data_IF_907193495806
#
_entry.id   IF_907193495806
#
_cell.length_a   1.000
_cell.length_b   1.000
_cell.length_c   1.000
_cell.angle_alpha   90.00
_cell.angle_beta   90.00
_cell.angle_gamma   90.00
#
_symmetry.space_group_name_H-M   'P 1'
#
loop_
_entity.id
_entity.type
_entity.pdbx_description
1 polymer ?
#
# COMPACT_ATOMS: atom_id res chain seq x y z
N UNK A 1 -2.24 -34.67 -2.67
CA UNK A 1 -1.95 -33.69 -1.94
C UNK A 1 -0.75 -34.67 -1.24
N UNK A 2 0.51 -33.98 -1.07
CA UNK A 2 1.38 -34.78 0.22
C UNK A 2 0.73 -34.80 1.56
N UNK A 3 0.91 -35.95 2.37
CA UNK A 3 0.41 -36.07 3.74
C UNK A 3 1.42 -35.23 4.73
N UNK A 4 2.54 -34.29 3.74
CA UNK A 4 3.74 -34.23 4.66
C UNK A 4 4.45 -32.89 3.42
N UNK A 5 4.76 -31.60 4.40
CA UNK A 5 5.16 -30.82 3.15
C UNK A 5 5.91 -29.99 4.08
N UNK A 6 7.32 -29.84 3.10
CA UNK A 6 8.93 -28.97 3.93
C UNK A 6 7.80 -27.82 4.27
N UNK A 7 8.21 -27.22 3.15
CA UNK A 7 7.21 -25.49 3.33
C UNK A 7 5.99 -25.10 3.07
N UNK A 8 5.39 -24.75 3.97
CA UNK A 8 3.98 -24.40 3.74
C UNK A 8 3.91 -22.66 3.74
N UNK A 9 3.14 -22.71 2.71
CA UNK A 9 2.60 -20.91 2.11
C UNK A 9 1.34 -20.98 2.81
N UNK A 10 0.90 -19.88 3.77
CA UNK A 10 -0.73 -19.78 4.03
C UNK A 10 -0.81 -18.13 3.08
N UNK A 11 -1.93 -18.47 2.40
CA UNK A 11 -2.21 -17.27 1.45
C UNK A 11 -1.37 -17.18 0.15
N UNK A 12 -2.36 -16.93 -0.54
CA UNK A 12 -1.95 -16.78 -2.15
C UNK A 12 -2.14 -14.90 -2.89
N UNK A 13 -1.44 -14.57 -1.84
CA UNK A 13 -1.79 -12.94 -2.35
C UNK A 13 -1.00 -12.74 -2.61
N UNK A 14 0.17 -11.18 -3.18
CA UNK A 14 1.52 -10.84 -3.66
C UNK A 14 2.24 -11.46 -3.17
N UNK A 15 2.46 -11.36 -1.06
CA UNK A 15 3.28 -11.73 -0.47
C UNK A 15 3.41 -13.24 -0.63
N UNK A 16 2.55 -14.16 -0.08
CA UNK A 16 2.32 -15.90 -0.83
C UNK A 16 2.95 -16.05 -2.10
N UNK A 17 2.60 -15.63 -3.38
CA UNK A 17 3.09 -16.05 -3.88
C UNK A 17 4.43 -15.38 -4.75
N UNK A 18 4.69 -14.08 -4.15
CA UNK A 18 6.75 -13.83 -4.43
C UNK A 18 7.52 -15.05 -3.39
N UNK A 19 6.84 -15.37 -2.65
CA UNK A 19 7.29 -15.88 -1.65
C UNK A 19 7.51 -17.64 -2.21
N UNK A 20 6.51 -18.05 -2.87
CA UNK A 20 6.46 -19.44 -3.77
C UNK A 20 7.37 -19.17 -4.68
N UNK A 21 7.66 -17.96 -5.59
CA UNK A 21 8.35 -17.43 -6.72
C UNK A 21 10.01 -17.97 -6.34
N UNK A 22 10.55 -17.22 -5.27
CA UNK A 22 11.48 -17.10 -5.12
C UNK A 22 11.97 -18.44 -4.58
N UNK A 23 11.10 -19.78 -3.59
CA UNK A 23 11.54 -20.67 -3.26
C UNK A 23 11.67 -21.65 -4.06
N UNK A 24 10.88 -21.43 -5.86
CA UNK A 24 10.77 -22.30 -6.46
C UNK A 24 12.38 -22.22 -7.47
N UNK A 25 13.41 -20.85 -6.98
CA UNK A 25 13.77 -20.42 -7.66
C UNK A 25 15.07 -20.91 -6.91
N UNK A 26 15.24 -21.69 -6.06
CA UNK A 26 16.03 -22.22 -4.94
C UNK A 26 15.89 -23.76 -5.06
N UNK A 27 15.09 -23.98 -5.80
CA UNK A 27 14.66 -25.46 -6.20
C UNK A 27 14.32 -26.09 -4.11
N UNK A 28 13.73 -25.59 -3.85
CA UNK A 28 12.88 -25.59 -2.43
C UNK A 28 11.72 -25.96 -2.37
N UNK A 29 10.83 -27.45 -1.96
CA UNK A 29 9.92 -27.98 -1.92
C UNK A 29 8.72 -26.85 -1.24
N UNK A 30 7.41 -26.50 -1.38
CA UNK A 30 6.50 -25.62 -1.07
C UNK A 30 5.20 -25.93 -1.80
N UNK A 31 4.34 -25.92 -0.84
CA UNK A 31 2.71 -25.63 -1.24
C UNK A 31 2.49 -24.18 -0.61
N UNK A 32 1.15 -23.14 -1.32
CA UNK A 32 0.59 -22.57 -1.14
C UNK A 32 -0.88 -22.78 -0.97
N UNK A 33 -1.76 -22.80 0.14
CA UNK A 33 -2.89 -22.47 0.40
C UNK A 33 -3.48 -21.41 0.74
N UNK A 34 -4.72 -21.09 -0.37
CA UNK A 34 -5.68 -20.16 -0.58
C UNK A 34 -7.02 -20.79 0.09
N UNK A 35 -7.54 -19.81 1.14
CA UNK A 35 -9.02 -19.73 1.97
C UNK A 35 -9.93 -19.42 0.28
N UNK A 36 -9.91 -18.40 -0.59
CA UNK A 36 -11.06 -18.01 -1.39
C UNK A 36 -10.94 -19.12 -2.61
N UNK A 37 -11.21 -19.42 -3.41
CA UNK A 37 -11.46 -19.72 -5.33
C UNK A 37 -10.16 -19.01 -6.13
N UNK A 38 -9.72 -18.00 -5.54
CA UNK A 38 -8.74 -17.44 -6.51
C UNK A 38 -7.86 -16.68 -6.11
N UNK A 39 -6.62 -16.60 -6.20
CA UNK A 39 -5.22 -15.83 -6.02
C UNK A 39 -5.15 -14.51 -6.06
N UNK A 40 -4.46 -13.87 -5.56
CA UNK A 40 -4.31 -12.64 -6.07
C UNK A 40 -4.35 -11.25 -4.17
N UNK A 41 -5.24 -12.02 -3.47
CA UNK A 41 -5.26 -10.73 -2.44
C UNK A 41 -6.51 -9.88 -2.66
N UNK A 42 -4.94 -8.43 -2.15
CA UNK A 42 -5.82 -7.24 -2.37
C UNK A 42 -5.27 -6.52 -4.16
N UNK A 43 -4.73 -7.43 -4.76
CA UNK A 43 -4.28 -6.82 -5.75
C UNK A 43 -5.59 -7.52 -7.00
N UNK A 44 -6.18 -6.67 -7.27
CA UNK A 44 -7.88 -7.09 -8.06
C UNK A 44 -8.23 -5.77 -8.91
N UNK A 45 -7.79 -6.41 -10.27
CA UNK A 45 -8.18 -5.58 -11.40
C UNK A 45 -9.35 -6.10 -12.30
N UNK A 46 -10.16 -5.52 -12.53
CA UNK A 46 -11.42 -5.18 -13.46
C UNK A 46 -11.27 -4.93 -14.17
N UNK A 47 -11.49 -5.85 -15.43
CA UNK A 47 -11.96 -5.23 -16.45
C UNK A 47 -13.31 -5.18 -17.05
N UNK A 48 -13.90 -3.82 -17.13
CA UNK A 48 -15.29 -3.35 -16.96
C UNK A 48 -15.66 -2.49 -18.40
N UNK A 49 -16.56 -2.99 -19.30
CA UNK A 49 -16.44 -2.49 -20.68
C UNK A 49 -15.17 -2.26 -21.12
N UNK A 50 -15.05 -0.95 -21.34
CA UNK A 50 -13.38 -0.12 -22.11
C UNK A 50 -12.15 0.08 -20.77
N UNK A 51 -12.72 -0.11 -19.29
CA UNK A 51 -12.20 0.69 -18.60
C UNK A 51 -11.11 -0.45 -18.08
N UNK A 52 -10.13 -0.25 -17.53
CA UNK A 52 -9.46 -0.95 -16.48
C UNK A 52 -9.45 -0.16 -15.20
N UNK A 53 -10.33 -0.78 -14.09
CA UNK A 53 -10.55 -0.87 -12.96
C UNK A 53 -9.39 -1.14 -12.08
N UNK A 54 -8.67 -0.75 -10.97
CA UNK A 54 -8.05 -1.32 -9.75
C UNK A 54 -8.67 -1.43 -8.99
N UNK A 55 -8.75 -2.44 -7.97
CA UNK A 55 -9.93 -2.17 -6.43
C UNK A 55 -8.93 -1.84 -5.58
N UNK A 56 -7.55 -2.48 -5.68
CA UNK A 56 -6.53 -2.06 -4.46
C UNK A 56 -5.58 -1.31 -5.16
N UNK A 57 -4.20 -1.70 -4.92
CA UNK A 57 -3.21 -0.98 -5.89
C UNK A 57 -3.02 -0.37 -7.06
N UNK A 58 -2.81 1.03 -7.00
CA UNK A 58 -3.09 1.72 -8.34
C UNK A 58 -1.72 2.45 -8.88
N UNK A 59 -0.45 1.82 -7.77
CA UNK A 59 0.58 1.66 -8.92
C UNK A 59 1.52 0.98 -8.44
N UNK A 60 2.48 0.22 -8.99
CA UNK A 60 3.90 -0.14 -8.46
C UNK A 60 4.88 0.61 -8.75
N UNK A 61 5.67 0.69 -8.14
CA UNK A 61 7.46 1.36 -7.86
C UNK A 61 8.40 -0.01 -7.93
N UNK A 62 9.02 0.57 -9.40
CA UNK A 62 10.80 -0.11 -9.62
C UNK A 62 11.77 0.09 -8.42
N UNK A 63 11.50 0.52 -6.90
CA UNK A 63 12.42 1.16 -6.28
C UNK A 63 13.11 -0.11 -5.31
N UNK A 64 13.29 -1.18 -5.80
CA UNK A 64 14.25 -2.02 -4.75
C UNK A 64 14.13 -3.56 -6.08
N UNK A 65 15.61 -4.17 -5.95
CA UNK A 65 15.89 -5.23 -6.56
C UNK A 65 15.24 -6.13 -7.07
N UNK A 66 14.41 -6.90 -5.75
CA UNK A 66 13.86 -7.57 -6.08
C UNK A 66 12.38 -7.57 -6.58
N UNK A 67 11.43 -6.36 -6.99
CA UNK A 67 10.34 -6.52 -7.93
C UNK A 67 11.10 -6.50 -9.41
N UNK A 68 12.60 -5.87 -9.34
CA UNK A 68 12.80 -5.95 -10.71
C UNK A 68 13.28 -7.30 -11.20
N UNK A 69 13.83 -8.22 -10.65
CA UNK A 69 14.27 -9.64 -10.65
C UNK A 69 12.60 -10.09 -10.72
N UNK A 70 11.77 -10.16 -9.95
CA UNK A 70 10.38 -10.98 -10.22
C UNK A 70 9.71 -10.18 -11.70
N UNK A 71 10.15 -9.50 -12.17
CA UNK A 71 9.26 -8.83 -13.28
C UNK A 71 10.54 -9.37 -14.45
N UNK A 72 11.29 -9.46 -14.24
CA UNK A 72 12.02 -10.26 -15.38
C UNK A 72 12.26 -11.57 -15.45
N UNK A 73 12.30 -12.24 -14.24
CA UNK A 73 11.95 -13.54 -14.14
C UNK A 73 10.68 -14.09 -14.51
N UNK A 74 9.24 -13.16 -14.55
CA UNK A 74 8.38 -13.61 -15.18
C UNK A 74 8.07 -13.00 -16.63
N UNK A 75 9.30 -12.52 -17.39
CA UNK A 75 9.40 -12.19 -18.69
C UNK A 75 7.99 -10.93 -19.15
N UNK A 76 7.71 -10.02 -17.94
CA UNK A 76 6.53 -8.94 -17.78
C UNK A 76 7.45 -7.72 -18.20
N UNK A 77 8.43 -7.69 -19.01
CA UNK A 77 9.50 -6.13 -18.91
C UNK A 77 8.36 -5.51 -20.58
N UNK A 78 8.43 -6.26 -21.50
CA UNK A 78 7.51 -5.98 -22.28
C UNK A 78 5.50 -5.54 -22.08
N UNK A 79 5.45 -5.82 -20.77
CA UNK A 79 3.92 -5.78 -20.70
C UNK A 79 3.46 -3.97 -19.53
N UNK A 80 5.38 -3.89 -19.21
CA UNK A 80 5.45 -2.29 -18.56
C UNK A 80 4.69 -1.03 -19.61
N UNK A 81 3.49 -0.84 -18.96
CA UNK A 81 3.40 0.53 -19.22
C UNK A 81 4.24 1.65 -18.54
N UNK A 82 5.04 2.21 -18.75
CA UNK A 82 5.59 3.60 -18.13
C UNK A 82 4.71 4.94 -18.13
N UNK A 83 4.44 5.51 -17.42
CA UNK A 83 3.71 6.48 -16.85
C UNK A 83 3.99 8.23 -17.85
N UNK A 84 2.78 8.85 -18.20
CA UNK A 84 3.23 9.95 -19.24
C UNK A 84 4.11 11.03 -18.20
N UNK A 85 4.62 11.87 -18.92
CA UNK A 85 4.85 13.26 -18.29
C UNK A 85 3.71 13.76 -17.13
N UNK A 86 2.71 13.52 -17.19
CA UNK A 86 1.48 14.26 -16.65
C UNK A 86 1.90 13.59 -14.82
N UNK A 87 2.67 12.53 -14.56
CA UNK A 87 3.21 11.77 -13.28
C UNK A 87 4.04 12.71 -12.39
N UNK A 88 4.30 13.90 -13.06
CA UNK A 88 5.11 14.96 -11.83
C UNK A 88 4.05 16.02 -11.59
N UNK A 89 3.01 16.04 -12.13
CA UNK A 89 2.26 17.05 -11.94
C UNK A 89 1.17 16.25 -10.45
N UNK A 90 1.37 16.71 -9.09
CA UNK A 90 0.45 16.46 -7.96
C UNK A 90 -0.09 17.92 -7.55
N UNK A 91 -1.46 17.32 -7.72
CA UNK A 91 -2.20 18.50 -6.62
C UNK A 91 -2.89 18.38 -4.86
N UNK A 92 -2.90 19.54 -4.43
CA UNK A 92 -3.61 19.48 -3.07
C UNK A 92 -5.14 20.46 -3.35
N UNK A 93 -5.99 19.93 -2.34
CA UNK A 93 -7.17 20.96 -2.29
C UNK A 93 -6.58 21.56 -1.10
N UNK A 94 -6.90 23.17 -1.32
CA UNK A 94 -6.35 24.04 -0.42
C UNK A 94 -7.11 25.39 -0.41
N UNK A 95 -8.06 25.43 0.59
CA UNK A 95 -9.11 26.39 0.60
C UNK A 95 -9.85 26.80 -0.52
N UNK A 96 -10.94 25.63 -0.44
CA UNK A 96 -11.35 25.28 -2.16
C UNK A 96 -10.62 25.23 -3.51
N UNK A 97 -9.28 25.44 -3.29
CA UNK A 97 -9.01 25.66 -4.63
C UNK A 97 -8.06 24.28 -4.92
N UNK A 98 -7.77 23.81 -5.93
CA UNK A 98 -6.85 23.36 -6.44
C UNK A 98 -5.54 23.86 -6.85
N UNK A 99 -4.43 22.97 -5.83
CA UNK A 99 -3.24 23.99 -6.20
C UNK A 99 -2.14 22.87 -6.30
N UNK A 100 -1.20 23.10 -7.12
CA UNK A 100 -0.32 22.72 -7.95
C UNK A 100 1.24 22.34 -6.92
N UNK A 101 1.47 21.18 -6.56
CA UNK A 101 2.32 20.94 -5.77
C UNK A 101 3.64 21.88 -6.55
N UNK A 102 4.79 22.27 -5.60
CA UNK A 102 5.73 22.77 -6.34
C UNK A 102 6.92 22.01 -6.67
N UNK A 103 7.73 21.81 -7.86
CA UNK A 103 8.55 20.91 -8.76
C UNK A 103 9.74 21.92 -9.01
N UNK A 104 9.58 23.14 -8.66
CA UNK A 104 11.11 24.12 -8.54
C UNK A 104 11.02 25.11 -7.27
N UNK A 105 12.48 25.20 -7.38
CA UNK A 105 12.89 26.39 -6.24
C UNK A 105 12.12 27.71 -6.71
N UNK A 106 11.47 27.80 -7.76
CA UNK A 106 10.78 29.27 -7.69
C UNK A 106 8.87 28.98 -7.49
N UNK A 107 8.81 27.71 -8.16
CA UNK A 107 7.29 27.33 -7.56
C UNK A 107 7.23 27.36 -5.82
N UNK A 108 8.25 26.60 -5.49
CA UNK A 108 8.53 26.65 -4.18
C UNK A 108 8.25 28.47 -3.37
N UNK A 109 9.06 28.94 -3.17
CA UNK A 109 8.95 30.08 -2.87
C UNK A 109 8.01 30.98 -3.18
N UNK A 110 7.08 30.82 -4.00
CA UNK A 110 5.97 31.09 -4.65
C UNK A 110 4.36 30.69 -3.96
N UNK A 111 4.49 29.46 -3.05
CA UNK A 111 3.75 28.87 -3.30
C UNK A 111 2.95 28.96 -1.85
N UNK A 112 1.05 29.35 -2.25
CA UNK A 112 0.62 29.45 -0.64
C UNK A 112 0.31 28.22 0.28
N UNK A 113 0.85 26.81 -0.43
CA UNK A 113 1.01 25.61 0.32
C UNK A 113 1.82 26.04 2.10
N UNK A 114 2.59 26.19 2.39
CA UNK A 114 3.62 26.87 3.17
C UNK A 114 4.06 28.11 3.44
N UNK A 115 4.15 28.41 4.56
CA UNK A 115 4.46 29.98 5.09
C UNK A 115 5.53 29.99 4.99
N UNK A 116 5.90 31.61 5.06
CA UNK A 116 7.67 32.25 4.87
C UNK A 116 8.44 31.47 6.36
N UNK A 117 7.66 31.48 7.73
CA UNK A 117 8.09 30.51 8.84
C UNK A 117 8.52 29.44 8.49
N UNK A 118 7.45 28.61 7.80
CA UNK A 118 7.93 27.12 7.69
C UNK A 118 8.98 27.36 6.21
N UNK A 119 8.71 27.50 5.05
CA UNK A 119 10.12 28.07 4.45
C UNK A 119 11.06 27.80 4.98
N UNK A 120 11.42 28.84 5.97
CA UNK A 120 12.64 29.19 6.78
C UNK A 120 13.18 27.66 7.22
N UNK A 121 12.28 26.99 8.40
CA UNK A 121 12.57 26.01 8.91
C UNK A 121 12.92 24.90 7.73
N UNK A 122 12.43 24.82 6.91
CA UNK A 122 13.04 23.53 5.97
C UNK A 122 14.43 23.98 5.24
N UNK A 123 14.64 25.67 5.48
CA UNK A 123 15.95 25.87 5.21
C UNK A 123 17.29 25.64 6.06
N UNK A 124 16.47 25.98 7.29
CA UNK A 124 17.95 25.29 8.23
C UNK A 124 17.89 23.89 8.34
N UNK A 125 16.64 23.01 7.86
CA UNK A 125 17.14 21.40 8.14
C UNK A 125 18.04 21.02 6.82
N UNK A 126 18.66 22.11 5.82
CA UNK A 126 19.36 21.46 4.78
C UNK A 126 20.28 21.19 5.85
N UNK A 127 21.17 21.85 7.21
CA UNK A 127 22.19 22.50 7.51
C UNK A 127 22.26 21.36 9.00
N UNK A 128 21.32 21.82 9.78
CA UNK A 128 21.00 20.83 11.27
C UNK A 128 19.68 20.46 10.92
N UNK A 129 19.68 18.79 12.29
CA UNK A 129 18.15 18.36 12.55
C UNK A 129 18.84 18.86 13.91
N UNK A 130 17.63 19.05 14.82
CA UNK A 130 17.39 19.03 15.93
C UNK A 130 17.29 17.63 16.91
N UNK A 131 18.18 17.25 17.50
CA UNK A 131 18.10 16.23 18.32
C UNK A 131 17.62 15.38 19.36
N UNK A 132 16.39 15.52 18.85
CA UNK A 132 15.41 15.27 19.74
C UNK A 132 14.38 13.53 19.54
N UNK A 133 13.94 13.01 20.41
CA UNK A 133 13.11 11.36 20.12
C UNK A 133 11.64 12.16 19.49
N UNK A 134 11.49 11.75 18.79
CA UNK A 134 10.28 11.41 17.87
C UNK A 134 9.48 10.74 18.47
N UNK A 135 7.95 10.34 18.47
CA UNK A 135 7.40 9.04 18.30
C UNK A 135 6.64 8.83 17.37
N UNK A 136 5.73 10.11 16.89
CA UNK A 136 4.84 10.21 15.68
C UNK A 136 5.65 11.14 14.80
N UNK A 137 4.97 10.71 13.64
CA UNK A 137 5.13 11.55 12.02
C UNK A 137 4.76 13.11 12.85
N UNK A 138 3.48 13.15 13.19
CA UNK A 138 2.99 14.74 13.44
C UNK A 138 3.47 15.55 14.47
N UNK A 139 4.78 15.16 15.81
CA UNK A 139 5.40 15.63 16.51
C UNK A 139 6.79 15.97 15.14
N UNK A 140 7.71 14.78 14.90
CA UNK A 140 8.64 15.18 14.01
C UNK A 140 8.28 16.31 12.83
N UNK A 141 7.34 16.24 12.03
CA UNK A 141 7.16 16.80 10.90
C UNK A 141 6.90 18.27 11.74
N UNK A 142 5.85 18.68 12.33
CA UNK A 142 5.67 19.90 12.83
C UNK A 142 6.36 20.34 13.66
N UNK A 143 7.09 19.77 14.29
CA UNK A 143 8.17 20.74 14.83
C UNK A 143 9.63 21.04 14.05
N UNK A 144 9.97 20.43 13.01
CA UNK A 144 11.27 20.84 12.53
C UNK A 144 10.67 20.98 10.87
N UNK A 145 9.73 21.07 10.50
CA UNK A 145 9.49 21.85 9.45
C UNK A 145 8.12 22.86 9.17
N UNK A 146 7.20 22.59 10.09
CA UNK A 146 5.99 23.62 10.55
C UNK A 146 5.16 23.03 10.52
N UNK A 147 3.73 23.76 11.38
CA UNK A 147 2.33 22.67 11.36
C UNK A 147 1.96 22.88 10.38
N UNK A 148 1.80 24.08 9.09
CA UNK A 148 1.46 24.12 7.96
C UNK A 148 1.83 23.26 6.64
N UNK A 149 3.32 23.21 7.31
CA UNK A 149 4.01 22.15 5.90
C UNK A 149 3.08 20.87 6.52
N UNK A 150 3.41 20.72 7.72
CA UNK A 150 2.61 18.90 7.89
C UNK A 150 0.93 19.05 7.43
N UNK A 151 -0.04 19.99 7.56
CA UNK A 151 -1.00 19.80 7.42
C UNK A 151 -1.38 20.21 5.95
N UNK A 152 -1.34 21.00 5.08
CA UNK A 152 -1.16 21.72 3.83
C UNK A 152 -0.70 20.06 2.78
N UNK A 153 0.61 20.04 3.41
CA UNK A 153 1.54 18.82 2.27
C UNK A 153 1.73 17.47 3.27
N UNK A 154 2.25 17.32 3.93
CA UNK A 154 2.53 16.08 4.36
C UNK A 154 1.51 14.79 5.26
N UNK A 155 0.45 15.39 5.56
CA UNK A 155 -0.63 14.30 5.90
C UNK A 155 -1.55 14.51 4.95
N UNK A 156 -1.48 15.01 4.19
CA UNK A 156 -2.52 14.45 2.89
C UNK A 156 -1.72 13.85 2.29
N UNK A 157 -0.08 13.86 1.67
CA UNK A 157 0.60 12.91 1.29
C UNK A 157 0.13 11.32 1.97
N UNK A 158 0.86 11.54 3.36
CA UNK A 158 0.14 10.47 3.68
C UNK A 158 -0.94 9.30 3.70
N UNK A 159 -2.00 10.30 3.96
CA UNK A 159 -3.45 9.87 3.78
C UNK A 159 -3.81 9.18 2.76
N UNK A 160 -3.28 9.65 1.64
CA UNK A 160 -3.00 8.87 0.07
C UNK A 160 -2.28 7.35 -0.03
N UNK A 161 -1.68 7.56 1.06
CA UNK A 161 -0.46 6.41 1.27
C UNK A 161 -1.02 5.13 2.11
N UNK A 162 -1.05 5.89 3.49
CA UNK A 162 -1.72 4.89 4.78
C UNK A 162 -3.10 5.03 5.09
N UNK A 163 -4.11 5.84 4.54
CA UNK A 163 -5.32 6.53 5.13
C UNK A 163 -5.03 6.58 6.61
N UNK A 164 -4.12 6.93 7.47
CA UNK A 164 -4.06 7.06 8.55
C UNK A 164 -3.69 8.33 9.19
N UNK A 165 -3.49 8.12 10.48
CA UNK A 165 -3.65 9.53 11.08
C UNK A 165 -1.91 9.56 11.63
N UNK A 166 -1.51 10.62 11.16
CA UNK A 166 0.06 11.09 11.75
C UNK A 166 0.32 11.10 12.62
N UNK A 167 -0.56 11.80 14.10
CA UNK A 167 -0.62 12.00 15.45
C UNK A 167 -0.38 10.95 16.30
N UNK A 168 -0.83 9.34 15.56
CA UNK A 168 -0.80 8.14 15.80
C UNK A 168 0.12 7.61 15.39
N UNK A 169 0.40 7.49 14.16
CA UNK A 169 2.02 7.35 13.37
C UNK A 169 2.86 6.93 13.83
N UNK A 170 3.48 6.22 14.09
CA UNK A 170 4.94 6.13 14.49
C UNK A 170 5.99 6.29 13.17
N UNK A 171 6.63 7.61 13.73
CA UNK A 171 7.76 7.81 13.15
C UNK A 171 8.41 7.14 12.40
N UNK A 172 9.55 5.83 13.37
CA UNK A 172 10.34 5.16 12.76
C UNK A 172 9.84 4.50 12.33
N UNK A 173 8.56 3.68 12.03
CA UNK A 173 8.21 2.69 11.18
C UNK A 173 7.78 2.93 9.86
N UNK A 174 6.61 4.30 10.23
CA UNK A 174 6.17 4.48 9.14
C UNK A 174 7.10 5.53 7.69
N UNK A 175 8.18 6.37 8.74
CA UNK A 175 9.42 7.15 7.63
C UNK A 175 10.46 6.25 7.87
N UNK A 176 10.76 4.84 7.83
CA UNK A 176 12.22 4.64 8.49
C UNK A 176 13.23 5.16 7.94
N UNK A 177 13.71 5.65 6.00
CA UNK A 177 14.14 6.08 5.83
C UNK A 177 14.67 7.87 6.43
N UNK A 178 13.56 8.25 6.48
CA UNK A 178 13.92 9.70 7.24
C UNK A 178 14.32 9.31 8.81
N UNK A 179 13.78 8.83 9.27
CA UNK A 179 14.11 8.29 10.80
C UNK A 179 15.67 7.92 10.75
N UNK A 180 15.98 7.30 9.96
CA UNK A 180 17.66 6.99 9.50
C UNK A 180 18.28 8.19 9.69
N UNK A 181 17.83 9.01 8.48
CA UNK A 181 18.69 10.42 8.34
C UNK A 181 18.99 11.03 9.25
N UNK A 182 17.53 11.06 10.01
CA UNK A 182 17.57 12.14 11.47
C UNK A 182 18.34 11.69 12.75
N UNK A 183 18.59 10.18 12.36
CA UNK A 183 19.06 9.59 13.88
C UNK A 183 20.82 9.99 13.58
N UNK A 184 21.38 9.76 11.84
CA UNK A 184 22.68 9.34 11.26
C UNK A 184 23.51 10.62 11.29
N UNK A 185 22.53 11.72 10.83
CA UNK A 185 23.05 12.54 9.94
C UNK A 185 22.97 14.05 10.68
N UNK A 186 23.47 15.16 11.03
CA UNK A 186 23.02 16.31 11.58
C UNK A 186 21.99 17.23 10.45
N UNK A 187 22.17 17.13 9.21
CA UNK A 187 21.34 17.94 8.83
C UNK A 187 21.37 16.83 7.06
N UNK A 188 20.29 17.79 6.00
CA UNK A 188 19.75 16.60 4.65
C UNK A 188 21.24 16.83 3.81
N UNK A 189 21.71 18.03 3.70
CA UNK A 189 22.91 18.24 2.96
C UNK A 189 24.04 17.18 3.39
N UNK A 190 24.47 16.79 5.12
CA UNK A 190 25.31 15.90 5.31
C UNK A 190 25.09 14.78 4.93
N UNK A 191 23.48 14.06 4.76
CA UNK A 191 22.92 12.86 4.17
C UNK A 191 23.38 13.05 3.00
N UNK A 192 23.25 13.74 1.73
CA UNK A 192 23.22 14.09 0.34
C UNK A 192 24.95 13.96 -0.18
N UNK A 193 25.71 14.64 1.16
CA UNK A 193 27.25 14.49 0.86
C UNK A 193 27.49 13.19 1.06
N UNK A 194 26.99 12.36 1.98
CA UNK A 194 27.93 10.96 2.73
C UNK A 194 27.01 9.98 1.67
N UNK A 195 25.46 10.07 0.83
CA UNK A 195 24.86 9.04 0.48
C UNK A 195 25.90 8.72 -0.55
N UNK A 196 26.11 7.24 -1.12
CA UNK A 196 26.12 6.62 -1.86
C UNK A 196 24.76 6.91 -3.12
N UNK A 197 25.80 7.51 -4.26
CA UNK A 197 24.88 7.65 -5.20
C UNK A 197 23.84 6.49 -6.26
N UNK A 198 23.32 5.93 -5.55
CA UNK A 198 22.35 4.52 -6.41
C UNK A 198 21.24 5.33 -6.97
N UNK A 199 21.45 5.45 -8.76
CA UNK A 199 20.02 5.64 -9.20
C UNK A 199 19.00 5.09 -9.08
N UNK A 200 18.09 5.17 -8.18
CA UNK A 200 16.69 4.54 -8.06
C UNK A 200 15.70 5.37 -9.26
N UNK A 201 15.18 3.77 -9.45
CA UNK A 201 13.79 4.37 -10.73
C UNK A 201 13.14 4.49 -9.60
N UNK A 202 11.91 5.35 -9.46
CA UNK A 202 11.12 5.56 -8.51
C UNK A 202 9.94 5.65 -8.94
N UNK A 203 9.93 5.85 -10.65
CA UNK A 203 9.24 6.19 -11.28
C UNK A 203 7.68 4.83 -11.31
N UNK A 204 6.76 5.23 -10.89
CA UNK A 204 5.13 4.09 -11.05
C UNK A 204 5.43 3.47 -12.66
N UNK A 205 4.72 2.38 -12.55
CA UNK A 205 4.55 1.67 -13.39
C UNK A 205 3.40 0.82 -13.62
N UNK A 206 2.83 0.47 -14.42
CA UNK A 206 1.43 -0.30 -15.26
C UNK A 206 1.93 -1.39 -15.83
N UNK A 207 1.15 -2.17 -16.03
CA UNK A 207 0.57 -3.26 -16.93
C UNK A 207 -0.38 -2.57 -17.93
N UNK A 208 0.07 -3.51 -19.12
CA UNK A 208 -1.31 -3.58 -20.32
C UNK A 208 -2.71 -3.73 -19.86
N UNK A 209 -2.35 -4.73 -19.00
CA UNK A 209 -3.73 -5.77 -18.88
C UNK A 209 -4.11 -5.36 -17.34
N UNK A 210 -3.37 -4.35 -16.29
CA UNK A 210 -3.64 -4.17 -15.29
C UNK A 210 -2.72 -4.93 -14.30
N UNK A 211 -3.03 -5.02 -13.18
CA UNK A 211 -1.86 -5.51 -12.05
C UNK A 211 -2.18 -6.70 -11.99
N UNK A 212 -3.28 -7.26 -12.39
CA UNK A 212 -3.32 -8.64 -12.50
C UNK A 212 -2.85 -9.29 -13.20
N UNK A 213 -2.03 -8.68 -14.46
CA UNK A 213 -1.56 -9.14 -14.95
C UNK A 213 0.32 -10.09 -14.71
N UNK A 214 0.43 -9.30 -13.33
CA UNK A 214 1.74 -9.96 -12.63
C UNK A 214 1.08 -11.32 -11.40
N UNK A 215 -0.05 -11.51 -11.03
CA UNK A 215 -0.73 -11.89 -10.25
C UNK A 215 -1.09 -13.78 -11.09
N UNK A 216 -1.43 -13.43 -12.72
CA UNK A 216 -1.70 -14.52 -13.49
C UNK A 216 -0.42 -14.74 -14.06
N UNK A 217 0.88 -14.44 -13.97
CA UNK A 217 1.47 -15.04 -14.25
C UNK A 217 2.34 -15.78 -13.29
N UNK A 218 2.59 -15.28 -12.10
CA UNK A 218 2.63 -16.14 -10.78
C UNK A 218 1.77 -17.45 -10.74
N UNK A 219 0.48 -16.87 -11.05
CA UNK A 219 -0.46 -18.10 -10.64
C UNK A 219 0.23 -19.62 -11.82
N UNK A 220 0.41 -19.16 -13.20
CA UNK A 220 0.77 -19.64 -13.88
C UNK A 220 2.11 -20.28 -13.43
N UNK A 221 3.52 -19.78 -13.44
CA UNK A 221 4.52 -20.60 -12.77
C UNK A 221 4.38 -20.97 -11.34
N UNK A 222 3.66 -21.05 -10.90
CA UNK A 222 3.24 -21.73 -9.60
C UNK A 222 2.10 -22.65 -9.37
N UNK A 223 1.44 -23.23 -10.46
CA UNK A 223 -0.06 -23.66 -10.45
C UNK A 223 -0.02 -25.10 -9.67
N UNK A 224 1.45 -25.82 -10.10
CA UNK A 224 0.96 -26.88 -9.58
C UNK A 224 1.50 -27.38 -7.90
N UNK A 225 1.81 -26.22 -7.15
CA UNK A 225 2.00 -25.51 -5.81
C UNK A 225 1.17 -25.22 -5.09
N UNK A 226 -0.19 -24.88 -5.36
CA UNK A 226 -1.32 -23.92 -5.30
C UNK A 226 -2.60 -24.46 -5.37
N UNK A 227 -2.98 -24.84 -3.76
CA UNK A 227 -4.29 -25.03 -3.64
C UNK A 227 -5.06 -23.91 -3.25
N UNK A 228 -6.10 -23.78 -3.89
CA UNK A 228 -7.03 -22.84 -3.42
C UNK A 228 -8.23 -23.60 -2.80
N UNK A 229 -9.61 -22.71 -2.12
CA UNK A 229 -10.54 -23.29 -1.81
C UNK A 229 -9.80 -24.06 -0.05
N UNK A 230 -8.80 -24.36 0.18
CA UNK A 230 -8.34 -24.75 0.91
C UNK A 230 -8.49 -23.90 2.55
N UNK A 231 -9.01 -23.59 3.10
CA UNK A 231 -9.05 -23.13 4.54
C UNK A 231 -8.70 -23.13 5.57
N UNK A 232 -7.47 -23.02 6.02
CA UNK A 232 -6.79 -23.36 7.51
C UNK A 232 -7.67 -23.11 8.72
N UNK A 233 -8.44 -24.02 9.34
CA UNK A 233 -9.05 -24.10 11.03
C UNK A 233 -8.02 -23.78 11.86
N UNK A 234 -7.11 -24.41 11.79
CA UNK A 234 -6.26 -24.67 13.42
C UNK A 234 -4.17 -25.27 12.85
N UNK A 235 -3.56 -24.45 13.21
CA UNK A 235 -2.01 -24.84 13.15
C UNK A 235 -1.87 -25.52 14.92
N UNK A 236 -1.16 -26.96 14.98
CA UNK A 236 -0.97 -27.32 16.35
C UNK A 236 0.70 -27.92 16.22
N UNK A 237 1.24 -27.13 17.18
CA UNK A 237 2.72 -27.80 17.49
C UNK A 237 2.58 -29.01 17.73
N UNK A 238 3.41 -30.13 16.89
CA UNK A 238 3.15 -31.49 17.62
C UNK A 238 4.79 -31.89 18.10
N UNK A 239 5.46 -31.13 17.41
CA UNK A 239 7.21 -31.57 18.05
C UNK A 239 7.97 -29.90 17.91
N UNK A 240 9.04 -29.86 17.79
CA UNK A 240 9.81 -28.55 18.21
C UNK A 240 9.79 -27.60 16.91
N UNK A 241 9.82 -28.77 15.45
CA UNK A 241 9.83 -28.13 14.25
C UNK A 241 8.80 -28.99 13.49
N UNK A 242 7.65 -29.21 14.05
CA UNK A 242 6.71 -29.99 12.99
C UNK A 242 5.47 -30.04 13.19
N UNK A 243 4.46 -29.11 12.34
CA UNK A 243 3.70 -28.78 12.47
C UNK A 243 2.07 -29.67 11.98
N UNK A 244 0.75 -29.99 12.83
CA UNK A 244 -0.24 -30.17 11.92
C UNK A 244 -1.01 -29.09 11.76
N UNK A 245 -1.66 -29.07 10.41
CA UNK A 245 -2.59 -28.45 9.92
C UNK A 245 -3.51 -28.99 9.60
N UNK A 246 -5.08 -28.36 10.29
CA UNK A 246 -6.37 -28.71 10.13
C UNK A 246 -6.93 -27.75 9.00
N UNK A 247 -7.70 -28.19 7.96
CA UNK A 247 -8.68 -27.26 7.21
C UNK A 247 -9.81 -27.61 7.65
N UNK A 248 -10.78 -27.19 7.54
CA UNK A 248 -12.01 -26.62 7.47
C UNK A 248 -12.94 -27.83 6.55
N UNK A 249 -12.17 -28.26 6.08
CA UNK A 249 -12.75 -29.88 5.06
C UNK A 249 -12.43 -30.67 5.30
N UNK A 250 -11.74 -30.95 6.63
CA UNK A 250 -11.57 -32.37 7.48
C UNK A 250 -10.42 -32.88 6.97
N UNK A 251 -9.58 -32.36 5.58
CA UNK A 251 -7.87 -32.73 5.55
C UNK A 251 -7.03 -32.16 6.27
N UNK A 252 -6.28 -33.07 6.65
CA UNK A 252 -4.54 -32.63 7.62
C UNK A 252 -3.45 -33.11 6.92
N UNK A 253 -2.85 -32.07 7.28
CA UNK A 253 -1.22 -32.41 7.10
C UNK A 253 -0.23 -32.15 7.42
N UNK A 254 0.89 -32.66 7.22
CA UNK A 254 1.91 -32.01 8.43
C UNK A 254 2.86 -31.31 7.42
N UNK A 255 3.56 -30.19 8.37
CA UNK A 255 4.75 -29.80 7.64
C UNK A 255 5.91 -28.84 8.27
N UNK A 256 7.24 -28.91 7.85
CA UNK A 256 8.20 -28.44 9.02
C UNK A 256 8.78 -26.72 9.51
N UNK A 257 7.85 -26.27 8.45
CA UNK A 257 7.77 -24.83 8.31
C UNK A 257 7.01 -23.74 7.90
N UNK A 258 6.24 -23.46 8.96
CA UNK A 258 4.78 -22.60 7.84
C UNK A 258 5.29 -20.78 7.59
N UNK A 259 5.20 -19.92 6.67
CA UNK A 259 5.19 -18.87 6.15
C UNK A 259 3.85 -18.36 6.09
N UNK A 260 3.43 -17.15 6.98
CA UNK A 260 2.03 -16.90 7.18
C UNK A 260 2.19 -15.73 6.36
N UNK A 261 1.36 -15.56 5.71
CA UNK A 261 1.09 -14.22 4.78
C UNK A 261 -0.35 -13.69 4.75
N UNK A 262 -0.84 -13.48 5.58
CA UNK A 262 -2.14 -13.49 5.59
C UNK A 262 -2.25 -12.61 7.14
N UNK A 263 -3.38 -11.66 7.39
CA UNK A 263 -3.51 -10.46 8.85
C UNK A 263 -2.91 -11.17 10.22
N UNK A 264 -2.24 -10.99 10.99
CA UNK A 264 -2.25 -11.10 12.31
C UNK A 264 -3.06 -11.49 13.15
N UNK A 265 -4.38 -10.78 12.76
CA UNK A 265 -5.69 -11.57 13.61
C UNK A 265 -6.06 -13.47 13.24
N UNK A 266 -5.75 -13.68 12.31
CA UNK A 266 -6.06 -14.88 11.40
C UNK A 266 -4.95 -15.79 11.82
N UNK A 267 -3.76 -14.99 11.96
CA UNK A 267 -2.55 -16.23 12.65
C UNK A 267 -3.28 -16.84 14.19
N UNK A 268 -3.48 -15.59 15.09
CA UNK A 268 -3.80 -15.57 16.76
C UNK A 268 -4.71 -16.52 16.23
N UNK A 269 -6.01 -16.22 15.43
CA UNK A 269 -7.57 -17.60 15.20
C UNK A 269 -6.84 -18.86 15.47
N UNK A 270 -6.00 -18.87 14.07
CA UNK A 270 -5.64 -20.21 13.49
C UNK A 270 -4.70 -21.18 14.66
N UNK A 271 -3.70 -20.39 15.26
CA UNK A 271 -3.25 -21.07 16.21
C UNK A 271 -3.26 -20.82 17.72
N UNK A 272 -4.58 -20.54 18.07
CA UNK A 272 -5.26 -20.28 19.32
C UNK A 272 -3.86 -19.37 20.22
N UNK A 273 -3.27 -18.26 19.93
CA UNK A 273 -2.78 -17.98 21.11
C UNK A 273 -3.27 -17.08 21.44
N UNK A 274 -3.00 -16.89 22.49
CA UNK A 274 -3.54 -16.60 24.12
C UNK A 274 -2.80 -15.23 24.18
N UNK A 275 -3.44 -13.97 23.39
CA UNK A 275 -2.85 -12.74 23.85
C UNK A 275 -4.10 -12.18 24.06
N UNK A 276 -3.86 -11.10 25.50
CA UNK A 276 -5.08 -10.12 25.45
C UNK A 276 -4.56 -9.27 24.86
N UNK A 277 -5.85 -8.36 24.84
CA UNK A 277 -6.20 -7.25 24.40
C UNK A 277 -5.70 -6.73 22.70
N UNK A 278 -5.77 -7.59 22.12
CA UNK A 278 -5.79 -7.42 20.37
C UNK A 278 -6.94 -6.55 19.98
N UNK A 279 -6.12 -5.38 19.72
CA UNK A 279 -7.28 -4.65 19.00
C UNK A 279 -7.50 -5.20 17.52
N UNK A 280 -8.74 -5.69 17.27
CA UNK A 280 -9.00 -5.88 15.72
C UNK A 280 -8.78 -5.00 14.76
N UNK A 281 -8.52 -4.01 14.79
CA UNK A 281 -9.01 -2.15 14.42
C UNK A 281 -7.10 -2.21 13.69
N UNK A 282 -6.76 -3.32 12.85
CA UNK A 282 -5.42 -2.92 12.59
C UNK A 282 -5.61 -2.51 11.29
N UNK A 283 -6.77 -2.41 10.63
CA UNK A 283 -6.61 -1.81 9.46
C UNK A 283 -7.76 -0.91 9.09
N UNK A 284 -7.69 -0.04 7.78
CA UNK A 284 -8.54 1.17 7.84
C UNK A 284 -9.33 0.73 6.57
N UNK A 285 -10.37 1.09 6.54
CA UNK A 285 -11.27 0.65 5.47
C UNK A 285 -10.89 1.66 4.54
N UNK A 286 -11.32 1.12 3.16
CA UNK A 286 -11.38 2.16 2.24
C UNK A 286 -12.39 1.44 1.11
N UNK A 287 -13.33 2.82 0.88
CA UNK A 287 -14.01 2.72 -0.40
C UNK A 287 -13.06 3.13 -1.95
N UNK A 288 -12.94 2.07 -2.99
CA UNK A 288 -12.24 2.42 -3.70
C UNK A 288 -13.63 2.81 -5.06
N UNK A 289 -14.14 4.04 -5.83
CA UNK A 289 -14.59 4.66 -6.14
C UNK A 289 -14.31 5.05 -7.46
N UNK A 290 -14.25 4.54 -8.67
CA UNK A 290 -14.15 4.62 -10.19
C UNK A 290 -15.18 5.66 -10.70
N UNK A 291 -15.08 7.02 -11.37
CA UNK A 291 -15.55 7.86 -12.11
C UNK A 291 -15.20 8.03 -13.54
N UNK A 292 -16.09 7.83 -14.74
CA UNK A 292 -15.35 8.64 -15.89
C UNK A 292 -16.30 9.49 -16.49
N UNK A 293 -15.76 10.71 -17.24
CA UNK A 293 -16.38 11.27 -17.79
C UNK A 293 -15.88 11.48 -19.48
N UNK A 294 -16.40 11.99 -20.73
CA UNK A 294 -16.19 12.54 -21.47
C UNK A 294 -14.78 13.92 -21.19
N UNK A 295 -13.83 14.18 -22.08
CA UNK A 295 -12.89 15.12 -21.48
C UNK A 295 -13.29 16.72 -22.12
N UNK A 296 -14.35 16.59 -22.90
CA UNK A 296 -15.53 17.52 -23.74
C UNK A 296 -15.74 18.13 -21.91
N UNK A 297 -16.65 17.45 -21.34
CA UNK A 297 -17.38 17.68 -20.34
C UNK A 297 -16.53 18.14 -19.03
N UNK A 298 -15.57 18.37 -19.13
CA UNK A 298 -14.39 18.62 -18.08
C UNK A 298 -13.81 19.86 -18.01
N UNK A 299 -14.22 21.22 -17.64
CA UNK A 299 -13.74 22.48 -17.56
C UNK A 299 -12.55 22.83 -16.97
N UNK A 300 -11.93 22.14 -16.00
CA UNK A 300 -10.95 22.40 -15.11
C UNK A 300 -9.66 21.87 -16.29
N UNK A 301 -9.67 20.97 -17.07
CA UNK A 301 -8.86 20.29 -17.80
C UNK A 301 -7.68 20.35 -17.17
N UNK A 302 -7.46 19.89 -15.44
CA UNK A 302 -6.27 19.26 -14.96
C UNK A 302 -5.69 17.83 -15.19
N UNK A 303 -4.19 17.70 -15.26
CA UNK A 303 -3.75 16.67 -16.28
C UNK A 303 -2.12 16.37 -14.98
N UNK A 304 -2.66 15.44 -14.33
CA UNK A 304 -1.40 15.13 -13.40
C UNK A 304 -1.88 13.99 -12.71
N UNK A 305 -0.76 13.06 -12.09
CA UNK A 305 -1.15 12.33 -11.07
C UNK A 305 -2.20 12.16 -10.19
N UNK A 306 -2.68 12.58 -9.48
CA UNK A 306 -4.25 13.16 -8.79
C UNK A 306 -3.85 14.65 -7.85
N UNK A 307 -5.15 14.36 -6.95
CA UNK A 307 -5.28 15.64 -5.96
C UNK A 307 -5.53 14.90 -5.06
N UNK A 308 -4.77 15.63 -3.43
CA UNK A 308 -5.04 15.03 -2.47
C UNK A 308 -5.66 16.40 -1.28
N UNK A 309 -6.52 15.77 -1.14
CA UNK A 309 -7.59 16.44 0.06
C UNK A 309 -6.83 16.71 1.92
N UNK A 310 -6.88 17.91 2.03
CA UNK A 310 -6.73 17.50 3.80
C UNK A 310 -7.49 17.85 4.72
N UNK A 311 -7.38 17.34 6.09
CA UNK A 311 -8.31 17.35 6.62
C UNK A 311 -9.13 18.63 7.04
N UNK A 312 -9.11 19.58 6.80
CA UNK A 312 -9.44 21.17 7.10
C UNK A 312 -10.60 21.13 6.51
N UNK A 313 -10.17 20.47 4.61
CA UNK A 313 -11.45 20.75 3.77
C UNK A 313 -12.40 20.25 3.62
N UNK A 314 -13.11 19.09 5.24
CA UNK A 314 -14.18 18.76 4.99
C UNK A 314 -14.73 17.53 4.17
N UNK A 315 -14.04 17.34 3.01
CA UNK A 315 -13.99 16.43 1.54
C UNK A 315 -14.51 14.90 2.56
N UNK A 316 -15.43 15.07 0.87
CA UNK A 316 -15.94 12.95 1.67
C UNK A 316 -14.71 11.77 1.30
N UNK A 317 -13.75 12.55 0.59
CA UNK A 317 -12.58 11.70 0.12
C UNK A 317 -11.26 12.51 0.22
N UNK A 318 -10.10 11.56 0.49
CA UNK A 318 -9.28 11.26 1.13
C UNK A 318 -8.00 11.66 -0.63
N UNK A 319 -8.96 11.47 -1.48
CA UNK A 319 -7.73 12.14 -2.86
C UNK A 319 -8.10 11.27 -4.25
N UNK A 320 -7.96 12.00 -5.24
CA UNK A 320 -8.19 11.62 -6.63
C UNK A 320 -6.77 11.14 -6.87
N UNK A 321 -6.76 10.09 -7.96
CA UNK A 321 -6.21 9.49 -9.18
C UNK A 321 -6.61 9.57 -10.23
N UNK A 322 -5.56 10.36 -11.12
CA UNK A 322 -6.27 10.72 -12.36
C UNK A 322 -5.43 9.50 -13.30
N UNK A 323 -6.50 8.32 -13.04
CA UNK A 323 -5.83 7.03 -13.91
C UNK A 323 -5.23 7.26 -15.52
N UNK A 324 -6.25 7.90 -15.90
CA UNK A 324 -6.04 7.88 -17.35
C UNK A 324 -4.92 9.31 -18.31
N UNK A 325 -4.53 9.58 -17.13
CA UNK A 325 -3.57 11.01 -17.58
C UNK A 325 -2.23 10.28 -17.17
N UNK A 326 -1.91 9.12 -16.53
CA UNK A 326 -1.02 8.90 -16.07
C UNK A 326 -0.70 7.48 -16.59
N UNK A 327 -1.62 6.78 -17.12
CA UNK A 327 -1.67 5.40 -17.82
C UNK A 327 -2.91 5.48 -19.15
N UNK A 328 -2.31 5.83 -20.05
CA UNK A 328 -3.28 5.92 -21.14
C UNK A 328 -4.27 5.07 -21.19
N UNK A 329 -3.69 3.59 -21.37
CA UNK A 329 -4.51 2.22 -21.41
C UNK A 329 -5.48 1.98 -20.91
N UNK A 330 -5.48 2.94 -19.81
CA UNK A 330 -7.07 2.28 -18.63
C UNK A 330 -7.94 2.77 -19.27
N UNK A 331 -8.60 3.77 -20.34
CA UNK A 331 -9.28 4.12 -20.68
C UNK A 331 -9.60 4.42 -22.08
N UNK A 332 -10.40 4.74 -22.90
CA UNK A 332 -10.37 5.29 -23.99
C UNK A 332 -9.72 6.80 -24.59
N UNK A 333 -9.43 7.32 -25.26
CA UNK A 333 -8.74 8.45 -25.38
C UNK A 333 -9.15 9.81 -25.30
N UNK A 334 -10.95 9.66 -25.73
CA UNK A 334 -11.31 10.66 -25.30
C UNK A 334 -12.00 10.67 -23.79
N UNK A 335 -11.65 9.94 -23.46
CA UNK A 335 -13.02 9.80 -21.63
C UNK A 335 -11.48 10.04 -20.72
N UNK A 336 -11.79 10.68 -19.77
CA UNK A 336 -10.58 10.70 -18.44
C UNK A 336 -11.83 9.32 -17.76
N UNK A 337 -10.67 8.91 -16.94
CA UNK A 337 -10.70 7.88 -16.02
C UNK A 337 -10.00 8.40 -14.41
N UNK A 338 -10.71 8.48 -13.58
CA UNK A 338 -10.29 8.89 -12.30
C UNK A 338 -10.21 7.57 -11.35
N UNK A 339 -9.90 7.69 -9.65
CA UNK A 339 -10.41 6.60 -8.68
C UNK A 339 -10.51 7.90 -7.69
N UNK A 340 -11.44 7.82 -6.53
CA UNK A 340 -11.43 8.23 -5.78
C UNK A 340 -11.57 7.51 -4.90
N UNK A 341 -10.70 7.46 -3.60
CA UNK A 341 -9.95 6.70 -2.13
C UNK A 341 -11.34 7.95 -1.69
N UNK A 342 -12.11 6.81 -0.32
CA UNK A 342 -12.61 7.25 0.28
C UNK A 342 -12.77 6.42 2.29
N UNK A 343 -12.81 7.00 3.14
CA UNK A 343 -12.49 6.70 3.91
C UNK A 343 -11.30 6.69 4.92
N UNK A 344 -10.36 5.42 5.34
CA UNK A 344 -9.35 5.73 6.52
C UNK A 344 -9.65 6.12 7.65
N UNK A 345 -8.53 6.53 8.51
CA UNK A 345 -8.45 6.25 10.13
C UNK A 345 -9.72 7.27 10.08
N UNK A 346 -9.39 8.60 9.37
CA UNK A 346 -10.71 9.76 10.14
C UNK A 346 -11.85 9.86 9.89
N UNK A 347 -12.34 9.05 8.50
CA UNK A 347 -13.75 9.25 7.90
C UNK A 347 -13.91 7.77 7.90
N UNK A 348 -13.33 6.99 8.58
CA UNK A 348 -13.83 5.21 8.05
C UNK A 348 -15.32 5.17 8.41
N UNK A 349 -16.13 5.93 9.08
CA UNK A 349 -17.51 6.08 9.15
C UNK A 349 -18.34 5.80 8.08
N UNK A 350 -17.74 6.72 6.79
CA UNK A 350 -17.62 6.91 5.67
C UNK A 350 -18.07 5.42 4.59
N UNK A 351 -17.90 4.70 5.10
CA UNK A 351 -17.39 3.23 4.84
C UNK A 351 -18.36 2.19 5.13
N UNK A 352 -19.00 2.49 6.15
CA UNK A 352 -20.36 2.05 6.66
C UNK A 352 -21.64 2.89 6.06
N UNK A 353 -21.57 3.68 5.61
CA UNK A 353 -22.84 4.30 4.39
C UNK A 353 -23.25 3.22 3.45
N UNK A 354 -24.38 3.33 3.17
CA UNK A 354 -24.82 2.58 1.69
C UNK A 354 -24.03 2.80 0.95
N UNK A 355 -23.86 1.88 0.08
CA UNK A 355 -22.70 1.97 -1.27
C UNK A 355 -23.31 2.81 -2.36
N UNK A 356 -25.09 2.91 -2.50
CA UNK A 356 -25.22 3.87 -3.53
C UNK A 356 -25.34 5.36 -2.81
N UNK A 357 -25.72 5.41 -1.54
CA UNK A 357 -25.42 7.17 -0.75
C UNK A 357 -24.19 7.33 -0.95
N UNK A 358 -23.32 6.61 -0.68
CA UNK A 358 -22.03 7.12 -0.91
C UNK A 358 -21.61 7.62 -2.19
N UNK A 359 -21.75 6.82 -3.19
CA UNK A 359 -21.82 7.19 -4.40
C UNK A 359 -22.04 7.89 -5.16
N UNK A 360 -23.47 8.43 -4.22
CA UNK A 360 -23.99 10.13 -5.24
C UNK A 360 -23.26 10.60 -4.46
N UNK A 361 -22.64 10.96 -2.62
CA UNK A 361 -22.67 11.78 -2.32
C UNK A 361 -20.80 11.89 -3.53
N UNK A 362 -19.87 11.40 -3.39
CA UNK A 362 -18.85 11.63 -3.60
C UNK A 362 -18.88 12.00 -5.52
N UNK A 363 -20.10 11.40 -6.28
CA UNK A 363 -20.06 12.05 -7.76
C UNK A 363 -20.87 13.53 -7.33
N UNK A 364 -21.59 14.15 -6.67
CA UNK A 364 -21.74 15.44 -6.74
C UNK A 364 -20.72 16.58 -6.46
N UNK A 365 -19.64 15.80 -5.46
CA UNK A 365 -18.71 16.74 -4.80
C UNK A 365 -17.34 16.74 -5.80
N UNK A 366 -17.59 15.78 -6.54
CA UNK A 366 -16.48 15.52 -7.73
C UNK A 366 -17.35 16.59 -8.83
N UNK A 367 -18.16 16.38 -9.27
CA UNK A 367 -18.71 16.80 -10.79
C UNK A 367 -18.39 18.17 -10.17
N UNK A 368 -18.69 19.13 -9.15
CA UNK A 368 -18.57 20.34 -8.49
C UNK A 368 -17.24 20.81 -8.56
N UNK A 369 -16.30 19.71 -7.68
CA UNK A 369 -15.14 20.16 -7.79
C UNK A 369 -14.24 20.40 -9.04
N UNK A 370 -14.49 19.61 -10.01
CA UNK A 370 -13.82 19.32 -11.28
C UNK A 370 -14.39 19.94 -12.37
N UNK A 371 -15.61 20.82 -11.70
CA UNK A 371 -16.75 20.81 -13.15
C UNK A 371 -16.66 20.19 -14.50
N UNK A 372 -17.55 19.02 -14.10
CA UNK A 372 -17.63 17.68 -14.23
C UNK A 372 -19.49 18.16 -15.13
N UNK A 373 -19.73 18.18 -16.38
CA UNK A 373 -21.04 18.28 -16.53
C UNK A 373 -21.89 16.88 -16.29
N UNK A 374 -21.26 15.54 -17.02
CA UNK A 374 -21.77 14.13 -16.89
C UNK A 374 -20.86 13.18 -16.51
N UNK A 375 -21.06 12.49 -15.70
CA UNK A 375 -20.48 11.03 -15.80
C UNK A 375 -21.13 9.99 -16.30
N UNK A 376 -20.24 9.34 -16.83
CA UNK A 376 -20.71 8.66 -18.06
C UNK A 376 -20.37 7.02 -17.40
N UNK A 377 -19.19 6.66 -16.68
CA UNK A 377 -19.33 5.57 -15.94
C UNK A 377 -19.19 5.60 -14.42
N UNK A 378 -19.75 4.56 -14.02
CA UNK A 378 -19.18 4.91 -12.08
C UNK A 378 -19.03 3.09 -11.68
N UNK A 379 -18.44 2.98 -10.95
CA UNK A 379 -17.95 1.52 -9.98
C UNK A 379 -17.43 1.61 -8.56
N UNK A 380 -18.08 0.98 -7.60
CA UNK A 380 -17.87 1.49 -6.49
C UNK A 380 -17.48 -0.53 -5.84
N UNK A 381 -15.83 -0.17 -5.17
CA UNK A 381 -15.82 -1.81 -4.81
C UNK A 381 -15.40 -1.20 -2.98
N UNK A 382 -15.32 -1.99 -2.32
CA UNK A 382 -15.10 -1.71 -0.76
C UNK A 382 -14.47 -2.57 0.00
N UNK A 383 -13.40 -2.00 0.57
CA UNK A 383 -12.44 -3.04 1.51
C UNK A 383 -12.39 -2.47 2.81
N UNK A 384 -13.21 -3.79 3.45
CA UNK A 384 -13.46 -3.06 5.10
C UNK A 384 -11.81 -3.26 5.85
N UNK A 385 -11.08 -3.78 5.69
CA UNK A 385 -9.78 -4.25 5.82
C UNK A 385 -8.40 -3.80 4.67
N UNK A 386 -8.37 -2.44 4.68
CA UNK A 386 -7.85 -2.68 2.88
C UNK A 386 -5.85 -1.74 3.76
N UNK A 387 -5.58 -0.84 4.09
CA UNK A 387 -4.57 -0.61 4.88
C UNK A 387 -4.58 -0.45 6.61
N UNK A 388 -2.78 -1.11 6.31
CA UNK A 388 -2.58 -1.47 8.07
C UNK A 388 -2.34 -0.17 8.95
N UNK A 389 -2.85 0.02 9.61
CA UNK A 389 -2.68 1.01 10.96
C UNK A 389 -0.75 1.57 10.97
N UNK A 390 -0.54 1.92 10.84
CA UNK A 390 0.88 2.13 11.20
C UNK A 390 1.42 3.21 12.89
N UNK A 391 0.26 2.82 13.58
CA UNK A 391 0.15 3.64 15.27
C UNK A 391 1.07 2.75 15.61
N UNK A 392 1.58 3.74 16.62
CA UNK A 392 2.52 3.33 17.74
C UNK A 392 1.99 2.46 18.69
N UNK A 393 0.47 1.96 18.82
CA UNK A 393 0.22 0.84 19.46
C UNK A 393 0.18 -0.88 18.82
N UNK A 394 0.00 -0.41 17.53
CA UNK A 394 -0.56 -1.50 16.48
C UNK A 394 1.07 -2.02 16.04
N UNK A 395 1.83 -0.93 16.43
CA UNK A 395 3.43 -1.43 16.05
C UNK A 395 3.93 -2.05 17.25
N UNK A 396 3.94 -1.34 18.66
CA UNK A 396 4.26 -1.91 19.55
C UNK A 396 4.01 -3.58 19.98
N UNK A 397 2.17 -3.90 19.70
CA UNK A 397 1.91 -4.90 19.36
C UNK A 397 2.62 -6.15 18.75
N UNK A 398 2.41 -5.76 17.22
CA UNK A 398 3.33 -6.64 16.33
C UNK A 398 4.95 -6.49 16.88
N UNK A 399 5.62 -5.69 16.88
CA UNK A 399 6.85 -5.89 17.54
C UNK A 399 7.35 -6.50 18.62
N UNK A 400 6.28 -6.53 19.93
CA UNK A 400 6.43 -7.39 21.00
C UNK A 400 5.86 -8.58 21.18
N UNK A 401 4.08 -8.13 21.67
CA UNK A 401 3.30 -9.07 22.81
C UNK A 401 3.21 -10.27 20.81
N UNK A 402 2.96 -9.71 19.86
CA UNK A 402 2.54 -10.85 18.75
C UNK A 402 3.89 -11.79 18.22
N UNK A 403 4.80 -10.74 18.25
CA UNK A 403 6.19 -11.66 17.99
C UNK A 403 7.06 -12.60 19.31
N UNK A 404 6.97 -11.81 20.53
CA UNK A 404 7.58 -12.69 21.69
C UNK A 404 6.71 -14.26 21.40
N UNK A 405 5.56 -14.10 21.67
CA UNK A 405 4.76 -15.34 21.27
C UNK A 405 5.30 -16.68 19.92
N UNK A 406 5.22 -15.76 18.85
CA UNK A 406 5.79 -16.16 17.86
C UNK A 406 7.19 -17.05 17.72
N UNK A 407 8.06 -16.41 18.66
CA UNK A 407 9.66 -16.71 18.80
C UNK A 407 9.37 -18.34 19.78
N UNK A 408 8.33 -18.67 20.26
CA UNK A 408 8.14 -20.00 20.75
C UNK A 408 8.15 -20.99 20.21
N UNK A 409 7.66 -20.68 18.79
CA UNK A 409 7.83 -21.56 17.72
C UNK A 409 8.40 -21.17 16.89
N UNK A 410 9.86 -22.55 16.58
CA UNK A 410 10.62 -22.53 15.94
C UNK A 410 9.93 -22.87 14.25
N UNK A 411 10.94 -22.28 13.35
CA UNK A 411 10.21 -22.34 11.62
C UNK A 411 8.72 -21.68 11.29
N UNK A 412 8.77 -20.63 12.00
CA UNK A 412 7.60 -19.98 11.88
C UNK A 412 8.09 -18.50 11.12
N UNK A 413 7.49 -18.16 10.01
CA UNK A 413 7.97 -16.91 9.35
C UNK A 413 6.30 -15.98 9.13
N UNK A 414 6.65 -14.92 9.06
CA UNK A 414 5.44 -13.98 8.85
C UNK A 414 5.96 -12.92 8.13
N UNK A 415 5.42 -12.48 6.60
CA UNK A 415 5.15 -11.54 5.54
C UNK A 415 3.80 -10.96 5.80
N UNK A 416 3.58 -10.12 5.13
CA UNK A 416 2.83 -9.10 4.93
C UNK A 416 2.85 -7.70 4.45
N UNK A 417 1.97 -6.51 4.48
CA UNK A 417 1.87 -5.37 4.77
C UNK A 417 1.95 -4.59 5.85
N UNK A 418 1.69 -4.87 6.55
CA UNK A 418 1.73 -4.66 7.77
C UNK A 418 2.99 -4.44 8.74
N UNK A 419 4.33 -5.08 8.03
CA UNK A 419 4.92 -5.57 8.47
C UNK A 419 6.00 -4.63 7.50
N UNK A 420 7.02 -3.10 8.02
CA UNK A 420 7.90 -2.66 7.52
C UNK A 420 7.87 -2.08 6.18
N UNK A 421 6.67 -1.49 5.62
CA UNK A 421 6.39 -1.23 4.25
C UNK A 421 4.91 -1.52 3.62
N UNK A 422 4.40 -0.75 3.11
CA UNK A 422 2.71 -1.21 3.02
C UNK A 422 2.72 -1.59 1.18
N UNK A 423 4.16 -1.21 0.48
CA UNK A 423 3.84 -1.14 -0.93
C UNK A 423 4.08 -2.96 -1.51
N UNK A 424 3.28 -2.81 -2.71
CA UNK A 424 3.38 -4.32 -3.33
C UNK A 424 5.40 -4.65 -3.36
N UNK A 425 5.76 -3.57 -4.31
CA UNK A 425 7.31 -3.80 -4.22
C UNK A 425 7.89 -3.81 -2.67
N UNK A 426 7.66 -3.54 -1.28
CA UNK A 426 7.75 -3.96 0.15
C UNK A 426 7.41 -5.15 0.22
N UNK A 427 5.84 -5.90 -0.11
CA UNK A 427 5.96 -7.05 0.24
C UNK A 427 6.96 -8.20 -0.42
N UNK A 428 7.16 -7.68 -1.63
CA UNK A 428 8.02 -8.30 -2.99
C UNK A 428 9.19 -8.71 -2.20
N UNK A 429 9.77 -7.68 -1.64
CA UNK A 429 11.45 -7.46 -0.89
C UNK A 429 11.44 -8.32 0.11
N UNK A 430 10.42 -8.37 1.19
CA UNK A 430 10.47 -9.45 1.93
C UNK A 430 10.55 -10.94 1.87
N UNK A 431 9.18 -11.06 0.82
CA UNK A 431 9.13 -12.33 0.19
C UNK A 431 10.07 -13.15 -0.11
N UNK A 432 11.58 -12.12 -1.18
CA UNK A 432 12.80 -12.61 -1.34
C UNK A 432 13.44 -12.68 -0.29
N UNK A 433 13.53 -11.82 1.00
CA UNK A 433 14.51 -11.89 2.30
C UNK A 433 14.07 -13.11 2.91
N UNK A 434 12.51 -13.69 3.24
CA UNK A 434 12.39 -14.68 3.41
C UNK A 434 12.85 -16.08 3.18
N UNK A 435 12.65 -16.51 1.60
CA UNK A 435 12.79 -16.93 1.39
C UNK A 435 14.74 -17.76 0.87
N UNK A 436 15.54 -16.61 1.45
CA UNK A 436 16.99 -16.76 2.02
C UNK A 436 17.19 -17.65 3.19
N UNK A 437 16.06 -17.64 4.16
CA UNK A 437 16.20 -18.24 5.71
C UNK A 437 15.21 -19.48 5.86
N UNK A 438 14.88 -19.64 4.64
CA UNK A 438 14.08 -21.21 4.40
C UNK A 438 14.97 -21.84 3.76
#
# INVERSE_FOLDING_TARGET
MKEHIKNLIVGAGISGLATGHFLKKQDKEFYIFESNNEVGGVINTQKVKKFICENGPNTILLNNHAIVELINDLNLTDEIILPTKYVKNKFFLHDGEIVKFPNSITSFLSTKLISIKSKFKLLLRLFYFKKEKYNTVYKYISKNFGEDFHDNIFEPFLNGIYAGNTMKMSFKYTLPKLWEIHSKYNGFLNYIINRKKKKKNNNPIYFKDGFLTLISKLKNTLKDEIHVNFKIKKVIKIKEKKYLIEFSNGKKITCNKIIFTISPKKIIDIMDLKIESFDDKIYNPIDVIHLAFDKKDYNKKIKGFGLLSKKSEKTSFLGILFNSDIFPNVAPDNIKLITVLVGGEHQSHLCDIEKKQIMTVIENEIKELLEIKKIVFKKHYRWKKAIPRYNIQNIKFLSSKFNDHLSSYKNIYINGNYLNGVSVSDCILKSKKISKKI
#
